data_IF_228841959746
#
_entry.id   IF_228841959746
#
_cell.length_a   1.000
_cell.length_b   1.000
_cell.length_c   1.000
_cell.angle_alpha   90.00
_cell.angle_beta   90.00
_cell.angle_gamma   90.00
#
_symmetry.space_group_name_H-M   'P 1'
#
loop_
_entity.id
_entity.type
_entity.pdbx_description
1 polymer ?
#
# COMPACT_ATOMS: atom_id res chain seq x y z
N UNK A 1 27.36 8.23 -3.45
CA UNK A 1 26.04 7.54 -3.66
C UNK A 1 25.61 6.23 -4.37
N UNK A 2 25.95 5.14 -4.13
CA UNK A 2 25.82 3.63 -5.14
C UNK A 2 24.08 3.50 -4.92
N UNK A 3 23.49 4.09 -6.20
CA UNK A 3 21.86 4.15 -6.41
C UNK A 3 21.50 2.18 -6.17
N UNK A 4 21.19 1.76 -5.10
CA UNK A 4 21.11 0.54 -4.98
C UNK A 4 19.70 -0.06 -6.21
N UNK A 5 20.06 -0.11 -7.38
CA UNK A 5 19.66 -0.90 -8.92
C UNK A 5 18.77 -1.80 -8.15
N UNK A 6 17.13 -1.60 -8.53
CA UNK A 6 15.96 -2.62 -7.73
C UNK A 6 16.71 -3.87 -8.82
N UNK A 7 16.61 -4.75 -7.88
CA UNK A 7 17.03 -6.58 -8.44
C UNK A 7 16.17 -6.58 -9.45
N UNK A 8 16.44 -7.30 -10.71
CA UNK A 8 16.08 -7.21 -11.75
C UNK A 8 14.23 -7.47 -11.90
N UNK A 9 13.69 -6.92 -12.72
CA UNK A 9 12.14 -7.38 -12.52
C UNK A 9 12.33 -8.94 -13.36
N UNK A 10 11.81 -9.95 -12.47
CA UNK A 10 11.77 -11.87 -12.77
C UNK A 10 10.27 -11.10 -13.75
N UNK A 11 10.64 -11.98 -14.71
CA UNK A 11 9.53 -12.46 -16.13
C UNK A 11 8.12 -13.07 -15.17
N UNK A 12 6.76 -12.15 -15.20
CA UNK A 12 5.85 -13.06 -14.56
C UNK A 12 5.09 -13.69 -15.87
N UNK A 13 5.11 -15.13 -15.91
CA UNK A 13 4.50 -15.82 -17.08
C UNK A 13 3.12 -16.36 -16.56
N UNK A 14 2.21 -15.74 -15.79
CA UNK A 14 0.94 -16.12 -15.45
C UNK A 14 -0.04 -14.79 -15.84
N UNK A 15 -1.39 -15.48 -16.16
CA UNK A 15 -1.86 -14.65 -16.73
C UNK A 15 -2.38 -12.84 -16.11
N UNK A 16 -2.45 -11.83 -16.87
CA UNK A 16 -2.80 -10.59 -15.71
C UNK A 16 -4.09 -10.81 -15.01
N UNK A 17 -4.39 -10.22 -14.13
CA UNK A 17 -5.55 -10.64 -13.37
C UNK A 17 -6.08 -11.73 -13.12
N UNK A 18 -6.04 -13.19 -13.18
CA UNK A 18 -5.89 -13.99 -12.74
C UNK A 18 -6.13 -14.66 -11.19
N UNK A 19 -5.85 -15.50 -10.59
CA UNK A 19 -5.46 -15.97 -9.30
C UNK A 19 -4.65 -15.17 -8.67
N UNK A 20 -3.63 -15.34 -9.48
CA UNK A 20 -2.36 -14.52 -8.90
C UNK A 20 -2.58 -13.35 -8.76
N UNK A 21 -3.52 -12.48 -8.80
CA UNK A 21 -3.76 -11.19 -9.02
C UNK A 21 -4.81 -11.33 -7.48
N UNK A 22 -5.69 -12.00 -7.30
CA UNK A 22 -6.25 -12.42 -6.21
C UNK A 22 -5.71 -12.80 -4.61
N UNK A 23 -4.63 -13.43 -5.02
CA UNK A 23 -3.78 -13.80 -4.28
C UNK A 23 -3.08 -12.73 -3.70
N UNK A 24 -2.22 -11.78 -4.64
CA UNK A 24 -1.60 -10.85 -4.12
C UNK A 24 -2.32 -9.93 -3.28
N UNK A 25 -3.44 -9.43 -4.02
CA UNK A 25 -4.48 -8.89 -3.71
C UNK A 25 -4.39 -9.49 -1.85
N UNK A 26 -5.31 -10.55 -1.61
CA UNK A 26 -5.65 -10.96 -0.64
C UNK A 26 -4.09 -10.63 0.65
N UNK A 27 -3.06 -11.25 -0.05
CA UNK A 27 -1.96 -11.49 0.94
C UNK A 27 -1.43 -9.33 1.18
N UNK A 28 -1.79 -8.43 0.39
CA UNK A 28 -1.59 -7.38 0.82
C UNK A 28 -2.13 -6.99 1.99
N UNK A 29 -3.68 -7.27 1.88
CA UNK A 29 -4.84 -6.87 2.84
C UNK A 29 -4.23 -7.53 4.34
N UNK A 30 -3.48 -8.68 4.20
CA UNK A 30 -3.35 -9.74 5.48
C UNK A 30 -2.06 -8.63 6.17
N UNK A 31 -1.15 -8.65 5.48
CA UNK A 31 0.28 -7.62 5.46
C UNK A 31 0.06 -5.92 5.82
N UNK A 32 -1.46 -5.62 5.29
CA UNK A 32 -1.59 -4.37 6.36
C UNK A 32 -2.46 -4.78 7.56
N UNK A 33 -2.87 -5.53 8.10
CA UNK A 33 -3.75 -6.08 9.01
C UNK A 33 -5.03 -5.32 9.04
N UNK A 34 -5.54 -5.67 7.61
CA UNK A 34 -6.87 -5.13 7.35
C UNK A 34 -7.65 -5.81 6.51
N UNK A 35 -7.96 -7.42 7.13
CA UNK A 35 -8.56 -8.33 5.90
C UNK A 35 -10.13 -8.04 6.05
N UNK A 36 -10.92 -7.92 6.81
CA UNK A 36 -12.50 -7.28 7.09
C UNK A 36 -12.31 -5.94 6.65
N UNK A 37 -11.85 -5.06 7.41
CA UNK A 37 -11.90 -3.81 6.89
C UNK A 37 -11.61 -3.17 5.24
N UNK A 38 -10.52 -3.47 5.09
CA UNK A 38 -10.18 -3.00 4.00
C UNK A 38 -10.64 -4.38 2.48
N UNK A 39 -11.16 -4.94 2.94
CA UNK A 39 -12.00 -6.07 1.74
C UNK A 39 -13.73 -5.01 1.59
N UNK A 40 -14.05 -4.53 3.06
CA UNK A 40 -15.27 -3.82 3.03
C UNK A 40 -15.04 -2.28 2.45
N UNK A 41 -14.04 -1.78 2.06
CA UNK A 41 -13.00 -0.52 1.61
C UNK A 41 -13.14 -0.77 0.03
N UNK A 42 -12.66 -2.39 -0.26
CA UNK A 42 -12.63 -2.25 -1.69
C UNK A 42 -13.36 -2.40 -2.46
N UNK A 43 -14.65 -3.33 -1.47
CA UNK A 43 -16.12 -3.46 -2.31
C UNK A 43 -16.99 -1.81 -2.58
N UNK A 44 -16.00 -0.65 -1.72
CA UNK A 44 -16.83 0.81 -2.10
C UNK A 44 -16.15 1.27 -3.26
N UNK A 45 -14.50 0.87 -3.70
CA UNK A 45 -14.35 1.39 -4.94
C UNK A 45 -14.64 2.07 -5.62
N UNK A 46 -14.79 2.36 -7.02
CA UNK A 46 -15.14 2.73 -7.94
C UNK A 46 -16.84 2.97 -8.51
N UNK A 47 -17.54 2.54 -6.91
CA UNK A 47 -19.17 2.38 -6.93
C UNK A 47 -19.78 3.21 -6.52
N UNK A 48 -21.22 3.36 -7.27
CA UNK A 48 -21.61 4.74 -7.68
C UNK A 48 -22.08 5.37 -6.49
N UNK A 49 -22.24 4.86 -5.28
CA UNK A 49 -22.28 5.19 -3.98
C UNK A 49 -20.98 5.31 -3.08
N UNK A 50 -19.49 4.61 -3.29
CA UNK A 50 -18.34 4.82 -3.23
C UNK A 50 -17.76 5.82 -2.97
N UNK A 51 -16.18 5.66 -3.73
CA UNK A 51 -15.30 6.46 -4.07
C UNK A 51 -14.51 6.18 -5.19
N UNK A 52 -13.48 7.24 -5.68
CA UNK A 52 -12.69 6.92 -6.69
C UNK A 52 -11.56 6.26 -6.07
N UNK A 53 -11.16 5.04 -7.11
CA UNK A 53 -9.71 4.87 -7.20
C UNK A 53 -8.32 6.21 -7.28
N UNK A 54 -7.62 5.91 -6.63
CA UNK A 54 -6.72 7.11 -6.74
C UNK A 54 -5.63 6.88 -7.97
N UNK A 55 -5.60 5.75 -8.06
CA UNK A 55 -4.80 5.52 -9.35
C UNK A 55 -4.99 5.60 -10.66
N UNK A 56 -6.39 6.04 -11.04
CA UNK A 56 -6.75 6.05 -12.45
C UNK A 56 -8.05 6.59 -12.23
N UNK A 57 -8.45 7.07 -13.21
CA UNK A 57 -10.09 7.52 -13.98
C UNK A 57 -11.00 6.19 -13.91
N UNK A 58 -11.65 5.44 -13.26
CA UNK A 58 -11.97 4.12 -13.63
C UNK A 58 -13.63 4.84 -13.81
N UNK A 59 -14.36 4.55 -14.35
CA UNK A 59 -15.61 4.90 -15.13
C UNK A 59 -16.28 3.93 -13.79
N UNK A 60 -17.61 4.75 -13.20
CA UNK A 60 -18.45 4.10 -12.11
C UNK A 60 -19.47 3.46 -13.14
N UNK A 61 -19.97 2.17 -12.60
CA UNK A 61 -20.65 1.63 -13.30
C UNK A 61 -22.33 1.88 -13.44
N UNK A 62 -22.98 1.85 -13.95
CA UNK A 62 -24.61 2.48 -13.94
C UNK A 62 -25.60 2.16 -12.55
N UNK A 63 -25.19 0.75 -12.12
CA UNK A 63 -25.87 0.27 -10.59
C UNK A 63 -24.26 -0.45 -9.79
N UNK A 64 -24.74 -1.02 -8.72
CA UNK A 64 -23.54 -1.32 -7.96
C UNK A 64 -23.54 -2.25 -8.53
N UNK A 65 -21.96 -2.76 -8.63
CA UNK A 65 -21.46 -3.95 -9.19
C UNK A 65 -20.99 -4.68 -7.91
N UNK A 66 -20.19 -6.36 -8.31
CA UNK A 66 -19.78 -7.27 -7.73
C UNK A 66 -17.97 -6.65 -6.87
N UNK A 67 -17.43 -5.95 -7.76
CA UNK A 67 -16.39 -5.20 -7.31
C UNK A 67 -15.71 -4.30 -8.54
N UNK A 68 -14.92 -3.34 -8.83
CA UNK A 68 -14.82 -2.36 -9.59
C UNK A 68 -12.95 -1.70 -8.87
N UNK A 69 -12.20 -2.83 -9.54
CA UNK A 69 -10.69 -2.31 -9.11
C UNK A 69 -9.53 -3.20 -9.57
N UNK A 70 -8.83 -3.02 -10.04
CA UNK A 70 -7.78 -3.89 -10.17
C UNK A 70 -6.92 -4.16 -8.97
N UNK A 71 -5.77 -4.99 -9.51
CA UNK A 71 -5.11 -5.02 -8.74
C UNK A 71 -3.92 -4.25 -8.09
N UNK A 72 -3.69 -3.26 -8.80
CA UNK A 72 -2.65 -1.86 -8.21
C UNK A 72 -4.11 -1.27 -7.65
N UNK A 73 -4.70 -0.55 -7.87
CA UNK A 73 -6.15 -0.32 -6.75
C UNK A 73 -6.05 -1.02 -5.99
N UNK A 74 -6.32 -1.94 -6.05
CA UNK A 74 -6.83 -2.43 -4.44
C UNK A 74 -5.56 -2.80 -3.93
N UNK A 75 -4.37 -3.02 -4.23
CA UNK A 75 -2.84 -2.64 -3.25
C UNK A 75 -2.72 -1.21 -2.60
N UNK A 76 -2.69 -0.18 -3.58
CA UNK A 76 -2.96 0.82 -3.14
C UNK A 76 -4.30 1.75 -2.08
N UNK A 77 -5.33 1.03 -2.34
CA UNK A 77 -6.35 1.16 -0.96
C UNK A 77 -6.30 0.93 0.27
N UNK A 78 -5.55 -0.30 -0.38
CA UNK A 78 -5.18 -1.39 1.04
C UNK A 78 -3.97 -0.70 1.49
N UNK A 79 -2.92 -0.22 1.04
CA UNK A 79 -1.39 0.48 1.80
C UNK A 79 -2.02 1.95 2.42
N UNK A 80 -3.25 2.90 1.83
CA UNK A 80 -3.68 3.53 2.71
C UNK A 80 -4.50 3.40 3.51
N UNK A 81 -5.50 2.50 3.77
CA UNK A 81 -5.93 2.19 4.86
C UNK A 81 -5.67 1.17 5.57
N UNK A 82 -4.39 0.87 6.03
CA UNK A 82 -3.00 -0.24 6.37
C UNK A 82 -3.43 0.38 8.38
N UNK A 83 -3.54 -0.69 8.83
CA UNK A 83 -3.37 -0.78 10.59
C UNK A 83 -2.33 -0.12 10.97
N UNK A 84 -1.29 -0.29 10.29
CA UNK A 84 0.52 -0.23 11.20
C UNK A 84 0.53 0.93 10.90
N UNK A 85 1.07 1.27 12.10
CA UNK A 85 1.38 3.12 12.63
C UNK A 85 2.78 2.98 12.70
N UNK A 86 3.24 4.25 12.42
CA UNK A 86 4.45 4.27 13.18
C UNK A 86 4.64 5.69 14.12
N UNK A 87 4.85 5.28 15.55
CA UNK A 87 4.77 6.52 16.25
C UNK A 87 6.01 7.14 16.55
N UNK A 88 6.27 8.08 17.13
CA UNK A 88 7.75 8.74 17.61
C UNK A 88 8.51 8.19 18.35
N UNK A 89 8.00 6.66 18.66
CA UNK A 89 8.88 5.72 19.35
C UNK A 89 9.99 4.65 18.15
N UNK A 90 8.91 4.77 17.11
CA UNK A 90 9.71 4.09 15.57
C UNK A 90 11.21 4.64 15.66
N UNK A 91 10.97 6.18 15.55
CA UNK A 91 12.21 7.09 15.14
C UNK A 91 13.26 6.31 16.59
N UNK A 92 12.78 6.52 17.41
CA UNK A 92 13.74 6.19 18.66
C UNK A 92 14.55 4.86 18.42
N UNK A 93 14.53 4.24 17.84
CA UNK A 93 14.95 2.90 17.63
C UNK A 93 15.63 2.43 16.31
N UNK A 94 15.39 3.76 15.17
CA UNK A 94 15.72 3.98 14.26
C UNK A 94 16.22 5.16 13.69
N UNK A 95 17.50 5.28 13.32
CA UNK A 95 17.80 6.51 13.26
C UNK A 95 17.46 7.10 11.59
N UNK A 96 17.73 8.13 11.04
CA UNK A 96 17.57 8.63 9.62
C UNK A 96 18.49 8.05 8.63
N UNK A 97 19.94 7.91 9.39
CA UNK A 97 20.96 7.12 8.19
C UNK A 97 20.17 5.78 7.89
N UNK A 98 19.72 4.85 8.62
CA UNK A 98 19.14 3.71 9.25
C UNK A 98 18.07 3.32 7.53
N UNK A 99 17.31 4.55 8.04
CA UNK A 99 16.09 4.18 7.37
C UNK A 99 16.73 5.15 6.00
N UNK A 100 17.73 5.61 5.32
CA UNK A 100 17.96 5.53 4.23
C UNK A 100 18.35 4.33 3.40
N UNK A 101 19.22 3.65 4.04
CA UNK A 101 19.38 2.54 3.71
C UNK A 101 18.30 1.50 3.03
N UNK A 102 16.65 1.58 3.52
CA UNK A 102 15.68 0.74 3.58
C UNK A 102 15.37 1.25 2.36
N UNK A 103 14.56 0.40 1.65
CA UNK A 103 13.88 0.25 -0.14
C UNK A 103 12.43 1.03 0.55
N UNK A 104 11.70 1.63 -0.33
CA UNK A 104 11.00 2.47 -0.53
C UNK A 104 9.58 1.16 -0.08
N UNK A 105 9.30 0.17 -0.26
CA UNK A 105 8.93 -0.92 -0.18
C UNK A 105 8.45 -1.17 1.79
N UNK A 106 10.04 -1.04 1.98
CA UNK A 106 10.25 -1.17 3.67
C UNK A 106 9.81 -0.19 4.21
N UNK A 107 10.15 1.23 3.84
CA UNK A 107 9.65 2.63 4.44
C UNK A 107 8.08 2.27 4.26
N UNK A 108 7.43 2.21 3.67
CA UNK A 108 6.09 2.33 3.04
C UNK A 108 5.76 1.06 3.89
N UNK A 109 5.59 -0.31 3.83
CA UNK A 109 5.34 -1.47 5.19
C UNK A 109 5.57 -0.99 5.90
N UNK A 110 6.09 -0.08 7.10
CA UNK A 110 6.47 0.20 8.29
C UNK A 110 4.90 0.65 8.77
N UNK A 111 4.50 1.59 7.85
CA UNK A 111 2.54 1.76 7.83
C UNK A 111 2.66 3.55 8.01
N UNK A 112 2.13 4.08 8.64
CA UNK A 112 1.20 5.55 8.38
C UNK A 112 1.76 6.21 9.48
N UNK A 113 2.27 7.19 9.51
CA UNK A 113 2.72 8.36 10.38
C UNK A 113 1.69 9.10 11.21
N UNK A 114 1.95 8.59 12.56
CA UNK A 114 0.93 9.12 13.81
C UNK A 114 1.13 10.58 13.97
N UNK A 115 2.35 11.22 13.71
CA UNK A 115 2.78 12.48 14.35
C UNK A 115 3.46 13.47 13.17
N UNK A 116 3.43 14.49 13.19
CA UNK A 116 4.26 14.98 12.62
C UNK A 116 5.26 14.96 13.11
N UNK A 117 7.02 14.67 12.19
CA UNK A 117 8.22 14.75 12.68
C UNK A 117 8.87 15.58 12.02
N UNK A 118 9.94 15.83 12.74
CA UNK A 118 11.25 16.62 11.77
C UNK A 118 12.67 16.49 12.38
N UNK A 119 13.37 16.49 11.15
CA UNK A 119 14.47 15.67 11.56
C UNK A 119 15.35 16.69 12.18
N UNK A 120 15.92 16.06 12.74
CA UNK A 120 17.24 16.71 13.74
C UNK A 120 18.86 16.21 13.10
N UNK A 121 19.10 17.08 13.09
CA UNK A 121 20.68 17.08 12.38
C UNK A 121 22.15 16.45 13.69
N UNK A 122 21.28 16.63 14.40
CA UNK A 122 22.33 16.75 15.68
C UNK A 122 22.11 15.35 16.64
N UNK A 123 20.70 15.12 16.71
CA UNK A 123 20.64 13.40 16.99
C UNK A 123 20.94 12.01 16.20
N UNK A 124 20.44 12.41 15.07
CA UNK A 124 20.30 11.09 13.59
C UNK A 124 18.83 10.56 14.13
#
# INVERSE_FOLDING_TARGET
MTEKRPEGIKAYNEPAGGWGALRAVAKTLAEQQVIAQGTATLLKANQPEGFDCPGCAWPDPKHTSSFEFCENGAKAITWESTAKRVPPEFFATHSVSELWEWTDHELENAGRLTHPMIFDHQTD
#
